data_IF_295094131220
#
_entry.id   IF_295094131220
#
_cell.length_a   1.000
_cell.length_b   1.000
_cell.length_c   1.000
_cell.angle_alpha   90.00
_cell.angle_beta   90.00
_cell.angle_gamma   90.00
#
_symmetry.space_group_name_H-M   'P 1'
#
loop_
_entity.id
_entity.type
_entity.pdbx_description
1 polymer ?
#
# COMPACT_ATOMS: atom_id res chain seq x y z
N UNK A 1 -16.70 -10.47 -7.09
CA UNK A 1 -15.35 -10.31 -7.08
C UNK A 1 -14.81 -12.21 -6.46
N UNK A 2 -15.94 -13.29 -5.85
CA UNK A 2 -15.74 -14.21 -5.90
C UNK A 2 -15.24 -15.20 -6.71
N UNK A 3 -15.82 -15.18 -8.02
CA UNK A 3 -15.91 -15.57 -9.42
C UNK A 3 -14.30 -14.94 -9.89
N UNK A 4 -14.09 -13.96 -9.92
CA UNK A 4 -12.78 -13.43 -10.58
C UNK A 4 -11.86 -14.17 -9.70
N UNK A 5 -11.52 -13.95 -8.32
CA UNK A 5 -10.64 -14.28 -7.24
C UNK A 5 -10.47 -15.95 -7.49
N UNK A 6 -11.48 -16.97 -7.71
CA UNK A 6 -11.23 -18.37 -7.89
C UNK A 6 -10.67 -18.85 -9.57
N UNK A 7 -10.81 -18.12 -10.38
CA UNK A 7 -10.38 -18.10 -11.78
C UNK A 7 -8.75 -17.17 -11.52
N UNK A 8 -8.58 -16.04 -11.03
CA UNK A 8 -7.34 -15.67 -10.84
C UNK A 8 -6.40 -16.64 -10.11
N UNK A 9 -6.97 -17.06 -9.01
CA UNK A 9 -6.36 -18.30 -8.10
C UNK A 9 -5.73 -19.29 -8.90
N UNK A 10 -6.67 -19.52 -9.61
CA UNK A 10 -6.49 -21.27 -10.36
C UNK A 10 -5.23 -20.90 -11.05
N UNK A 11 -5.20 -19.36 -12.08
CA UNK A 11 -4.77 -19.51 -13.07
C UNK A 11 -3.16 -18.85 -12.86
N UNK A 12 -2.91 -18.76 -11.70
CA UNK A 12 -1.67 -18.26 -10.81
C UNK A 12 -1.01 -19.53 -9.62
N UNK A 13 -1.94 -20.67 -9.42
CA UNK A 13 -1.62 -21.59 -8.27
C UNK A 13 -0.28 -21.71 -8.18
N UNK A 14 0.74 -21.82 -9.00
CA UNK A 14 1.67 -22.02 -9.48
C UNK A 14 2.88 -21.43 -8.72
N UNK A 15 2.69 -20.25 -8.47
CA UNK A 15 3.10 -19.26 -7.69
C UNK A 15 4.71 -19.30 -8.45
N UNK A 16 5.05 -19.64 -9.60
CA UNK A 16 6.60 -19.79 -9.94
C UNK A 16 7.09 -18.53 -10.54
N UNK A 17 5.90 -17.48 -11.05
CA UNK A 17 6.12 -16.39 -12.08
C UNK A 17 7.60 -15.86 -11.59
N UNK A 18 8.12 -15.24 -12.39
CA UNK A 18 9.09 -13.93 -11.80
C UNK A 18 8.55 -12.64 -11.60
N UNK A 19 7.16 -12.32 -11.31
CA UNK A 19 6.85 -11.35 -10.76
C UNK A 19 6.74 -11.82 -9.11
N UNK A 20 6.24 -13.12 -9.06
CA UNK A 20 5.65 -13.97 -7.73
C UNK A 20 7.37 -14.09 -6.86
N UNK A 21 8.34 -14.83 -7.77
CA UNK A 21 9.51 -14.69 -6.95
C UNK A 21 10.23 -12.80 -6.88
N UNK A 22 9.80 -11.92 -7.70
CA UNK A 22 10.55 -10.69 -6.81
C UNK A 22 9.44 -10.23 -5.66
N UNK A 23 8.09 -10.30 -5.54
CA UNK A 23 7.25 -9.97 -4.92
C UNK A 23 8.11 -10.60 -3.16
N UNK A 24 8.12 -11.86 -3.65
CA UNK A 24 8.75 -12.53 -2.36
C UNK A 24 10.64 -12.09 -1.93
N UNK A 25 11.07 -11.95 -2.66
CA UNK A 25 12.26 -11.28 -2.83
C UNK A 25 12.26 -9.71 -2.17
N UNK A 26 11.16 -9.01 -1.97
CA UNK A 26 10.75 -7.71 -2.29
C UNK A 26 10.13 -7.82 -0.78
N UNK A 27 9.27 -7.86 -0.29
CA UNK A 27 8.38 -8.02 0.71
C UNK A 27 8.96 -7.81 1.93
N UNK A 28 9.83 -8.63 2.35
CA UNK A 28 10.95 -8.07 3.92
C UNK A 28 11.34 -6.83 3.17
N UNK A 29 11.99 -6.65 2.70
CA UNK A 29 12.53 -5.30 2.96
C UNK A 29 11.76 -4.41 2.44
N UNK A 30 10.45 -4.26 1.73
CA UNK A 30 9.35 -3.31 1.91
C UNK A 30 9.02 -3.14 3.43
N UNK A 31 8.41 -4.36 3.86
CA UNK A 31 7.97 -4.23 5.81
C UNK A 31 9.15 -3.58 6.49
N UNK A 32 10.52 -4.02 6.19
CA UNK A 32 11.45 -3.43 7.12
C UNK A 32 11.58 -1.93 6.95
N UNK A 33 11.43 -1.61 6.09
CA UNK A 33 11.69 -0.11 5.42
C UNK A 33 10.58 0.49 6.15
N UNK A 34 9.15 0.03 5.58
CA UNK A 34 7.79 0.88 6.32
C UNK A 34 7.93 0.59 8.17
N UNK A 35 8.68 0.01 8.81
CA UNK A 35 8.71 -0.47 10.06
C UNK A 35 9.95 0.52 11.15
N UNK A 36 11.14 0.19 10.21
CA UNK A 36 12.21 1.08 10.84
C UNK A 36 11.85 2.61 10.68
N UNK A 37 10.80 2.97 9.43
CA UNK A 37 10.85 4.51 9.12
C UNK A 37 9.66 4.71 9.94
N UNK A 38 8.46 4.12 9.96
CA UNK A 38 7.17 4.61 10.73
C UNK A 38 7.38 4.30 11.71
N UNK A 39 7.74 3.48 12.66
CA UNK A 39 7.82 2.70 13.72
C UNK A 39 6.65 1.91 14.04
N UNK A 40 6.03 1.58 15.06
CA UNK A 40 5.42 1.02 15.39
C UNK A 40 3.57 1.04 14.79
N UNK A 41 2.98 -0.14 14.47
CA UNK A 41 1.47 0.14 14.40
C UNK A 41 1.52 1.60 13.19
N UNK A 42 1.84 1.48 12.49
CA UNK A 42 1.74 2.72 11.07
C UNK A 42 0.47 2.95 10.78
N UNK A 43 -0.69 1.83 10.53
CA UNK A 43 -1.76 1.94 9.87
C UNK A 43 -2.74 1.60 10.78
N UNK A 44 -2.45 2.72 12.40
CA UNK A 44 -3.65 2.26 13.36
C UNK A 44 -4.43 4.06 13.45
N UNK A 45 -4.49 4.24 12.28
CA UNK A 45 -4.88 5.77 12.12
C UNK A 45 -5.97 6.06 12.88
N UNK A 46 -7.07 5.49 13.51
CA UNK A 46 -7.99 5.69 14.30
C UNK A 46 -9.04 4.24 14.80
N UNK A 47 -7.89 3.71 15.51
CA UNK A 47 -8.16 2.61 16.50
C UNK A 47 -7.33 1.11 15.67
N UNK A 48 -8.21 0.24 15.57
CA UNK A 48 -7.32 -0.98 14.66
C UNK A 48 -6.99 -0.44 13.50
N UNK A 49 -6.15 -1.93 12.54
CA UNK A 49 -6.02 -1.48 12.00
C UNK A 49 -6.86 -1.13 10.36
N UNK A 50 -5.90 0.13 9.75
CA UNK A 50 -6.62 0.19 9.01
C UNK A 50 -6.12 0.09 7.58
N UNK A 51 -7.53 -1.04 7.25
CA UNK A 51 -6.99 -2.10 5.74
C UNK A 51 -6.83 -1.26 4.50
N UNK A 52 -7.63 -0.13 4.42
CA UNK A 52 -7.08 0.60 3.18
C UNK A 52 -5.95 1.76 3.02
N UNK A 53 -5.83 1.84 4.27
CA UNK A 53 -4.04 2.57 4.16
C UNK A 53 -2.83 1.76 4.34
N UNK A 54 -2.86 0.46 4.99
CA UNK A 54 -2.58 -0.37 4.74
C UNK A 54 -1.75 -0.92 3.03
N UNK A 55 -3.22 -1.62 2.25
CA UNK A 55 -3.23 -1.93 1.19
C UNK A 55 -2.59 -0.80 0.15
N UNK A 56 -3.39 1.04 0.62
CA UNK A 56 -2.41 2.04 -0.36
C UNK A 56 -0.98 1.77 -0.50
N UNK A 57 -0.86 2.49 0.92
CA UNK A 57 0.51 2.56 1.05
C UNK A 57 1.52 1.36 0.56
N UNK A 58 1.25 0.03 0.59
CA UNK A 58 2.11 -1.15 0.68
C UNK A 58 2.30 -1.02 -0.62
N UNK A 59 0.83 -1.20 -1.58
CA UNK A 59 1.31 -0.87 -2.68
C UNK A 59 1.87 0.17 -3.64
N UNK A 60 2.31 1.48 -3.50
CA UNK A 60 2.74 2.74 -3.93
C UNK A 60 4.31 1.93 -3.46
N UNK A 61 4.49 2.16 -2.08
CA UNK A 61 6.14 1.42 -1.47
C UNK A 61 6.65 0.35 -2.75
N UNK A 62 5.54 -0.67 -2.93
CA UNK A 62 6.32 -2.13 -3.75
C UNK A 62 6.58 -1.59 -4.82
N UNK A 63 6.07 -0.77 -5.40
CA UNK A 63 5.56 -0.98 -6.84
C UNK A 63 6.48 0.57 -6.97
N UNK A 64 7.30 1.15 -6.22
CA UNK A 64 8.50 2.12 -6.26
C UNK A 64 9.66 1.66 -5.28
N UNK A 65 9.95 0.90 -4.81
CA UNK A 65 10.54 0.43 -3.56
C UNK A 65 12.49 0.66 -4.14
N UNK A 66 12.59 1.10 -4.95
CA UNK A 66 14.03 1.28 -5.89
C UNK A 66 13.81 2.58 -5.86
N UNK A 67 13.38 3.80 -5.86
CA UNK A 67 13.10 5.15 -5.77
C UNK A 67 12.52 6.21 -4.32
N UNK A 68 11.83 5.23 -3.60
CA UNK A 68 11.37 5.59 -2.32
C UNK A 68 12.30 5.54 -1.29
N UNK A 69 12.91 6.42 -0.77
CA UNK A 69 13.91 7.16 0.60
C UNK A 69 13.26 6.99 2.10
N UNK A 70 13.55 6.43 2.58
CA UNK A 70 13.76 6.38 4.32
C UNK A 70 12.56 8.09 4.54
N UNK A 71 13.13 8.91 4.14
CA UNK A 71 12.74 10.34 4.07
C UNK A 71 11.90 11.08 3.41
N UNK A 72 12.15 10.52 2.17
CA UNK A 72 10.24 10.45 1.27
C UNK A 72 9.19 9.55 2.38
N UNK A 73 9.48 8.64 2.31
CA UNK A 73 8.43 7.78 3.48
C UNK A 73 8.16 8.34 4.45
N UNK A 74 8.52 8.82 5.39
CA UNK A 74 8.44 9.31 6.63
C UNK A 74 7.72 10.89 6.21
N UNK A 75 8.08 11.48 5.91
CA UNK A 75 7.67 13.09 5.50
C UNK A 75 6.33 12.84 4.47
N UNK A 76 6.32 12.27 3.64
CA UNK A 76 5.20 11.65 2.85
C UNK A 76 3.99 10.89 3.55
N UNK A 77 4.28 10.21 4.53
CA UNK A 77 3.25 9.39 5.50
C UNK A 77 2.98 10.93 6.48
N UNK A 78 3.62 11.44 7.37
CA UNK A 78 3.00 12.00 8.17
C UNK A 78 1.98 13.21 7.39
N UNK A 79 2.55 13.89 6.23
CA UNK A 79 1.34 14.57 5.34
C UNK A 79 0.61 13.83 4.67
N UNK A 80 0.57 12.70 4.74
CA UNK A 80 -0.55 11.76 4.02
C UNK A 80 -1.62 12.05 5.08
N UNK A 81 -1.27 11.81 6.70
CA UNK A 81 -2.07 10.83 7.49
C UNK A 81 -3.02 12.51 8.06
N UNK A 82 -2.08 13.58 7.93
CA UNK A 82 -2.89 15.04 8.45
C UNK A 82 -3.38 15.58 7.32
N UNK A 83 -3.59 14.94 6.39
CA UNK A 83 -4.94 15.20 5.63
C UNK A 83 -6.44 14.59 5.69
N UNK A 84 -7.42 15.70 5.70
CA UNK A 84 -8.67 14.87 5.24
C UNK A 84 -9.60 14.31 4.55
N UNK A 85 -8.31 14.90 3.41
CA UNK A 85 -8.77 13.72 2.15
C UNK A 85 -8.20 12.43 2.42
N UNK A 86 -7.34 11.88 2.29
CA UNK A 86 -6.60 10.68 2.81
C UNK A 86 -7.45 10.14 4.10
N UNK A 87 -7.77 10.46 4.71
CA UNK A 87 -8.51 10.55 6.28
C UNK A 87 -9.94 10.02 6.25
N UNK A 88 -10.23 10.95 4.63
CA UNK A 88 -12.19 10.38 4.40
C UNK A 88 -11.74 8.80 3.39
N UNK A 89 -11.10 8.71 2.44
CA UNK A 89 -10.54 7.70 1.62
C UNK A 89 -10.24 6.09 2.18
N UNK A 90 -9.56 6.90 3.57
CA UNK A 90 -9.21 5.45 4.75
C UNK A 90 -10.29 4.84 5.12
N UNK A 91 -11.58 5.66 4.97
CA UNK A 91 -13.31 4.87 5.55
C UNK A 91 -13.85 4.36 4.91
N UNK A 92 -13.60 4.28 3.26
CA UNK A 92 -14.28 3.88 2.54
C UNK A 92 -13.66 2.58 1.83
N UNK A 93 -14.21 1.54 1.59
CA UNK A 93 -14.05 -0.06 1.48
C UNK A 93 -13.05 -0.35 0.18
N UNK A 94 -12.51 -1.48 0.22
CA UNK A 94 -11.76 -1.67 -0.72
C UNK A 94 -12.68 -2.36 -2.05
N UNK A 95 -13.74 -2.37 -1.61
CA UNK A 95 -14.94 -3.46 -2.80
C UNK A 95 -14.91 -2.45 -4.11
N UNK A 96 -14.82 -0.64 -4.18
CA UNK A 96 -14.99 0.43 -4.99
C UNK A 96 -13.63 0.18 -6.11
N UNK A 97 -13.82 -0.19 -7.03
CA UNK A 97 -12.50 0.39 -7.98
C UNK A 97 -11.64 1.56 -7.53
N UNK A 98 -13.07 2.47 -8.00
CA UNK A 98 -12.52 3.50 -8.34
C UNK A 98 -12.15 4.20 -6.92
N UNK A 99 -12.66 3.63 -5.91
CA UNK A 99 -12.35 4.63 -4.73
C UNK A 99 -10.90 4.13 -4.60
N UNK A 100 -10.50 2.99 -4.94
CA UNK A 100 -8.95 2.16 -4.55
C UNK A 100 -7.96 3.01 -5.74
N UNK A 101 -8.67 3.20 -6.58
CA UNK A 101 -7.40 4.07 -8.08
C UNK A 101 -7.28 5.18 -7.15
N UNK A 102 -8.65 6.16 -6.96
CA UNK A 102 -8.74 7.35 -6.27
C UNK A 102 -7.18 7.28 -5.08
N UNK A 103 -7.71 6.65 -3.95
CA UNK A 103 -6.45 5.98 -2.85
C UNK A 103 -5.58 5.88 -3.50
N UNK A 104 -5.21 5.25 -3.50
CA UNK A 104 -3.62 4.78 -4.85
C UNK A 104 -3.05 6.25 -5.07
N UNK A 105 -3.32 6.68 -6.22
CA UNK A 105 -3.03 7.91 -6.73
C UNK A 105 -2.62 8.95 -5.28
N UNK A 106 -3.68 9.13 -4.75
CA UNK A 106 -3.68 10.37 -3.33
C UNK A 106 -2.54 9.87 -3.03
N UNK A 107 -2.27 8.39 -2.04
CA UNK A 107 -0.73 8.07 -1.99
C UNK A 107 0.56 8.46 -2.29
N UNK A 108 0.32 8.45 -3.91
CA UNK A 108 1.20 8.67 -4.84
C UNK A 108 1.75 9.90 -4.33
N UNK A 109 0.96 10.47 -4.56
CA UNK A 109 1.49 12.27 -4.74
C UNK A 109 2.25 12.34 -3.67
N UNK A 110 1.76 12.08 -2.48
CA UNK A 110 2.69 12.47 -1.53
C UNK A 110 3.92 11.69 -1.05
N UNK A 111 3.94 10.08 -1.51
CA UNK A 111 5.11 9.57 -1.19
C UNK A 111 6.42 9.64 -2.41
N UNK A 112 5.71 10.26 -3.39
CA UNK A 112 6.79 10.50 -5.04
C UNK A 112 6.52 12.03 -5.76
N UNK A 113 5.85 12.53 -5.11
CA UNK A 113 5.27 13.98 -6.01
C UNK A 113 4.37 13.89 -7.08
N UNK A 114 3.65 13.23 -7.83
CA UNK A 114 3.33 12.63 -8.79
C UNK A 114 2.15 12.76 -9.25
#
# INVERSE_FOLDING_TARGET
MKEFLNKTMKMHDGGDTKKVKKFFSMFPLVTKLIADTLGDKPFHLRGPLNVSALDSVMTVVFENYDKITSDDLYNGFNNLTSSDEFLRLTQLGTTDTKTMQERITFVRSFLLGQ
#
